data_IF_901588552028
#
_entry.id   IF_901588552028
#
_cell.length_a   1.000
_cell.length_b   1.000
_cell.length_c   1.000
_cell.angle_alpha   90.00
_cell.angle_beta   90.00
_cell.angle_gamma   90.00
#
_symmetry.space_group_name_H-M   'P 1'
#
loop_
_entity.id
_entity.type
_entity.pdbx_description
1 polymer ?
#
# COMPACT_ATOMS: atom_id res chain seq x y z
N UNK A 1 -14.92 -3.11 -8.79
CA UNK A 1 -16.59 -3.03 -8.61
C UNK A 1 -16.53 -4.01 -7.43
N UNK A 2 -17.40 -3.95 -6.35
CA UNK A 2 -17.48 -4.65 -5.44
C UNK A 2 -18.19 -5.82 -5.85
N UNK A 3 -18.14 -6.89 -5.67
CA UNK A 3 -19.52 -8.23 -5.51
C UNK A 3 -19.71 -8.66 -4.59
N UNK A 4 -19.31 -9.18 -3.44
CA UNK A 4 -20.05 -9.39 -2.83
C UNK A 4 -19.57 -8.83 -1.39
N UNK A 5 -20.25 -8.24 -0.24
CA UNK A 5 -20.04 -8.04 0.80
C UNK A 5 -20.44 -8.71 2.23
N UNK A 6 -19.94 -9.30 2.92
CA UNK A 6 -20.71 -10.45 4.27
C UNK A 6 -20.55 -9.82 5.26
N UNK A 7 -20.93 -9.85 6.29
CA UNK A 7 -20.63 -9.34 7.72
C UNK A 7 -21.25 -10.58 8.86
N UNK A 8 -19.95 -11.40 9.18
CA UNK A 8 -20.45 -12.70 10.14
C UNK A 8 -19.57 -11.90 11.54
N UNK A 9 -20.52 -12.63 12.53
CA UNK A 9 -19.57 -12.48 13.82
C UNK A 9 -18.96 -13.99 13.96
N UNK A 10 -17.64 -14.09 14.21
CA UNK A 10 -16.74 -14.94 15.39
C UNK A 10 -16.46 -14.60 16.82
N UNK A 11 -17.43 -15.36 17.31
CA UNK A 11 -17.42 -15.00 19.08
C UNK A 11 -17.65 -13.49 19.67
N UNK A 12 -16.80 -12.42 19.71
CA UNK A 12 -16.91 -11.39 20.05
C UNK A 12 -16.60 -10.25 19.14
N UNK A 13 -15.79 -11.29 17.84
CA UNK A 13 -14.96 -10.25 16.81
C UNK A 13 -16.05 -10.48 15.29
N UNK A 14 -15.84 -8.78 14.83
CA UNK A 14 -17.00 -8.95 13.70
C UNK A 14 -15.70 -9.25 12.66
N UNK A 15 -16.50 -10.05 11.76
CA UNK A 15 -15.89 -10.24 10.43
C UNK A 15 -16.41 -9.74 9.37
N UNK A 16 -15.90 -9.09 8.63
CA UNK A 16 -16.09 -8.43 7.19
C UNK A 16 -15.53 -8.83 6.15
N UNK A 17 -16.17 -9.62 5.00
CA UNK A 17 -15.41 -10.22 4.08
C UNK A 17 -15.65 -9.24 2.88
N UNK A 18 -14.55 -8.96 1.89
CA UNK A 18 -15.43 -7.74 0.89
C UNK A 18 -14.55 -8.44 -0.67
N UNK A 19 -15.38 -9.03 -1.48
CA UNK A 19 -15.31 -9.48 -2.64
C UNK A 19 -14.99 -8.32 -3.46
N UNK A 20 -13.96 -8.14 -4.72
CA UNK A 20 -13.82 -7.35 -5.52
C UNK A 20 -13.94 -8.14 -6.83
N UNK A 21 -13.96 -7.33 -8.09
CA UNK A 21 -13.88 -8.12 -9.51
C UNK A 21 -13.05 -6.61 -10.24
N UNK A 22 -12.06 -7.27 -10.58
CA UNK A 22 -11.36 -6.08 -10.67
C UNK A 22 -11.07 -6.56 -12.44
N UNK A 23 -10.83 -5.62 -13.41
CA UNK A 23 -10.14 -5.69 -14.64
C UNK A 23 -9.58 -6.56 -15.00
N UNK A 24 -10.20 -7.40 -16.13
CA UNK A 24 -9.11 -8.37 -16.36
C UNK A 24 -9.87 -9.62 -16.11
N UNK A 25 -10.94 -9.45 -15.11
CA UNK A 25 -11.22 -11.10 -14.29
C UNK A 25 -10.45 -11.20 -12.85
N UNK A 26 -9.74 -10.75 -12.39
CA UNK A 26 -9.07 -10.53 -11.58
C UNK A 26 -9.86 -10.59 -10.18
N UNK A 27 -9.54 -11.20 -9.28
CA UNK A 27 -10.59 -11.81 -7.83
C UNK A 27 -9.34 -10.55 -6.79
N UNK A 28 -9.79 -10.20 -6.17
CA UNK A 28 -9.00 -9.18 -4.78
C UNK A 28 -10.14 -9.23 -3.70
N UNK A 29 -9.81 -10.14 -2.61
CA UNK A 29 -10.37 -10.34 -1.35
C UNK A 29 -10.06 -9.58 -0.14
N UNK A 30 -10.80 -9.10 0.25
CA UNK A 30 -10.29 -8.43 1.77
C UNK A 30 -10.67 -8.86 2.66
N UNK A 31 -10.35 -9.25 3.91
CA UNK A 31 -11.01 -9.68 5.39
C UNK A 31 -10.50 -9.06 6.48
N UNK A 32 -11.71 -8.13 7.02
CA UNK A 32 -11.56 -7.58 8.13
C UNK A 32 -11.88 -8.65 9.23
N UNK A 33 -10.87 -8.30 10.63
CA UNK A 33 -11.53 -9.07 11.63
C UNK A 33 -11.80 -8.17 13.04
N UNK A 34 -12.65 -7.30 13.42
CA UNK A 34 -12.37 -6.24 13.84
C UNK A 34 -12.74 -7.05 15.47
N UNK A 35 -11.93 -6.53 16.45
CA UNK A 35 -11.63 -7.02 17.54
C UNK A 35 -12.37 -5.96 18.25
N UNK A 36 -13.03 -6.32 19.91
CA UNK A 36 -13.65 -5.33 20.83
C UNK A 36 -12.56 -4.32 21.49
N UNK A 37 -11.25 -4.98 21.01
CA UNK A 37 -10.14 -3.62 21.96
C UNK A 37 -9.93 -2.56 20.96
N UNK A 38 -10.92 -2.43 19.53
CA UNK A 38 -10.41 -1.73 18.44
C UNK A 38 -9.13 -1.83 17.32
N UNK A 39 -8.70 -3.24 17.66
CA UNK A 39 -7.80 -3.74 16.89
C UNK A 39 -8.39 -4.25 15.67
N UNK A 40 -7.88 -4.13 14.28
CA UNK A 40 -8.07 -4.57 13.28
C UNK A 40 -7.14 -5.17 12.33
N UNK A 41 -7.39 -6.64 12.21
CA UNK A 41 -6.59 -7.60 11.41
C UNK A 41 -7.17 -7.18 9.75
N UNK A 42 -6.56 -6.91 8.77
CA UNK A 42 -6.57 -6.71 7.58
C UNK A 42 -5.77 -7.73 6.68
N UNK A 43 -6.56 -8.77 6.03
CA UNK A 43 -5.85 -10.01 5.55
C UNK A 43 -6.54 -9.85 4.16
N UNK A 44 -5.71 -9.74 2.84
CA UNK A 44 -5.95 -9.57 1.75
C UNK A 44 -5.40 -10.43 0.71
N UNK A 45 -5.69 -10.97 -0.14
CA UNK A 45 -5.48 -12.11 -1.14
C UNK A 45 -5.69 -11.72 -2.75
N UNK A 46 -4.86 -11.43 -3.27
CA UNK A 46 -4.81 -10.90 -4.84
C UNK A 46 -4.97 -12.60 -5.87
N UNK A 47 -6.47 -12.63 -6.53
CA UNK A 47 -5.91 -14.28 -7.64
C UNK A 47 -5.95 -13.90 -9.02
N UNK A 48 -5.19 -14.07 -10.10
CA UNK A 48 -4.91 -13.59 -11.63
C UNK A 48 -6.03 -15.05 -12.06
N UNK A 49 -6.88 -14.60 -12.79
CA UNK A 49 -7.60 -15.53 -13.66
C UNK A 49 -6.81 -16.16 -14.85
N UNK A 50 -5.72 -15.29 -15.17
CA UNK A 50 -4.81 -15.66 -16.03
C UNK A 50 -3.83 -16.63 -15.68
N UNK A 51 -3.99 -17.17 -14.83
CA UNK A 51 -2.88 -18.19 -14.56
C UNK A 51 -3.25 -19.30 -14.99
N UNK A 52 -2.57 -19.83 -15.88
CA UNK A 52 -2.99 -21.29 -16.26
C UNK A 52 -3.04 -22.54 -14.87
N UNK A 53 -3.91 -23.10 -14.98
CA UNK A 53 -4.56 -24.24 -13.95
C UNK A 53 -3.18 -25.26 -12.97
N UNK A 54 -2.14 -24.54 -13.84
CA UNK A 54 -1.24 -25.82 -13.19
C UNK A 54 -0.10 -25.41 -11.56
N UNK A 55 -0.21 -24.31 -11.18
CA UNK A 55 0.44 -24.08 -9.78
C UNK A 55 -0.58 -23.08 -8.90
N UNK A 56 -1.91 -24.48 -8.85
CA UNK A 56 -2.57 -23.69 -7.55
C UNK A 56 -2.84 -24.90 -6.71
N UNK A 57 -1.61 -24.66 -5.50
CA UNK A 57 -1.86 -24.74 -4.44
C UNK A 57 -0.74 -24.00 -3.17
N UNK A 58 -1.61 -22.68 -2.88
CA UNK A 58 -0.89 -21.85 -2.07
C UNK A 58 -1.67 -21.90 -0.91
N UNK A 59 -0.68 -22.76 0.00
CA UNK A 59 -1.08 -22.68 1.54
C UNK A 59 -1.41 -20.96 2.32
N UNK A 60 -2.66 -21.60 3.07
CA UNK A 60 -2.89 -20.04 3.54
C UNK A 60 -1.83 -19.73 4.68
N UNK A 61 -1.35 -18.85 4.51
CA UNK A 61 0.00 -18.16 5.63
C UNK A 61 -0.02 -17.12 4.69
N UNK A 62 0.08 -15.81 5.15
CA UNK A 62 0.94 -14.40 4.81
C UNK A 62 1.37 -14.11 3.81
N UNK A 63 0.94 -14.31 2.69
CA UNK A 63 2.42 -14.05 1.60
C UNK A 63 2.61 -12.74 0.39
N UNK A 64 3.22 -12.18 1.44
CA UNK A 64 4.00 -10.64 0.84
C UNK A 64 4.54 -11.25 -0.23
N UNK A 65 4.39 -10.86 -1.32
CA UNK A 65 4.79 -11.39 -2.48
C UNK A 65 6.31 -11.47 -2.26
N UNK A 66 6.91 -11.93 -1.85
CA UNK A 66 8.58 -12.21 -1.89
C UNK A 66 9.59 -12.19 -3.21
N UNK A 67 10.36 -11.38 -3.17
CA UNK A 67 10.79 -11.35 -4.66
C UNK A 67 12.24 -12.31 -4.38
N UNK A 68 12.51 -13.32 -4.85
CA UNK A 68 13.53 -13.78 -4.94
C UNK A 68 14.28 -13.49 -5.87
N UNK A 69 15.34 -12.77 -5.75
CA UNK A 69 16.38 -12.50 -6.81
C UNK A 69 16.88 -13.54 -7.45
N UNK A 70 17.13 -14.70 -8.78
CA UNK A 70 17.96 -15.48 -9.32
C UNK A 70 16.79 -16.83 -10.32
N UNK A 71 15.58 -16.13 -10.84
CA UNK A 71 14.98 -16.89 -11.97
C UNK A 71 14.28 -16.32 -13.15
N UNK A 72 14.89 -16.02 -13.90
CA UNK A 72 14.06 -15.47 -14.92
C UNK A 72 13.14 -15.55 -15.33
N UNK A 73 13.05 -17.35 -15.49
CA UNK A 73 11.74 -17.71 -15.96
C UNK A 73 10.75 -17.54 -14.63
N UNK A 74 10.39 -17.19 -13.82
CA UNK A 74 9.51 -16.92 -12.74
C UNK A 74 9.28 -15.07 -13.15
N UNK A 75 10.34 -14.39 -13.48
CA UNK A 75 10.30 -12.63 -14.11
C UNK A 75 9.33 -12.93 -15.28
N UNK A 76 9.59 -13.70 -16.03
CA UNK A 76 9.03 -13.90 -17.54
C UNK A 76 7.36 -13.97 -17.64
N UNK A 77 6.89 -14.87 -15.94
CA UNK A 77 5.02 -15.23 -15.82
C UNK A 77 5.07 -14.07 -15.06
N UNK A 78 5.77 -13.59 -13.94
CA UNK A 78 5.59 -12.04 -13.33
C UNK A 78 5.10 -11.26 -14.30
N UNK A 79 5.66 -11.01 -15.29
CA UNK A 79 5.64 -9.75 -15.91
C UNK A 79 4.53 -10.38 -17.09
N UNK A 80 3.07 -10.96 -16.96
CA UNK A 80 2.08 -12.06 -17.71
C UNK A 80 0.94 -10.79 -16.69
N UNK A 81 1.13 -10.79 -15.24
CA UNK A 81 0.69 -10.16 -14.19
C UNK A 81 0.61 -8.70 -14.41
N UNK A 82 0.56 -8.00 -15.09
CA UNK A 82 0.60 -6.53 -15.03
C UNK A 82 -0.11 -5.40 -14.02
N UNK A 83 0.21 -5.88 -12.92
CA UNK A 83 -0.44 -5.67 -11.99
C UNK A 83 1.05 -4.14 -10.84
N UNK A 84 0.75 -3.09 -11.38
CA UNK A 84 1.92 -2.17 -10.79
C UNK A 84 2.00 -2.34 -9.10
N UNK A 85 1.20 -2.21 -8.73
CA UNK A 85 0.63 -2.37 -7.20
C UNK A 85 -0.75 -2.96 -6.23
N UNK A 86 -0.15 -3.36 -5.50
CA UNK A 86 -1.56 -4.30 -4.61
C UNK A 86 -1.30 -3.41 -3.05
N UNK A 87 -2.56 -2.99 -3.02
CA UNK A 87 -2.53 -2.62 -1.25
C UNK A 87 -3.94 -2.04 -0.81
N UNK A 88 -3.62 -1.36 0.48
CA UNK A 88 -5.11 -0.62 0.88
C UNK A 88 -4.49 0.72 0.98
N UNK A 89 -5.72 1.61 0.61
CA UNK A 89 -5.51 3.30 0.69
C UNK A 89 -6.81 3.95 1.25
N UNK A 90 -6.55 4.59 2.49
CA UNK A 90 -7.24 5.34 3.48
C UNK A 90 -6.96 6.71 3.40
N UNK A 91 -8.01 7.53 3.76
CA UNK A 91 -7.93 8.96 4.56
C UNK A 91 -7.83 9.31 6.09
N UNK A 92 -7.03 9.64 6.19
CA UNK A 92 -7.05 10.19 7.68
C UNK A 92 -7.39 11.58 7.90
N UNK A 93 -8.05 12.26 9.16
CA UNK A 93 -8.15 13.57 9.78
C UNK A 93 -6.63 14.20 9.31
N UNK A 94 -6.67 15.50 9.20
CA UNK A 94 -5.75 16.41 8.38
C UNK A 94 -4.60 16.46 9.83
N UNK A 95 -4.99 16.54 11.13
CA UNK A 95 -4.81 16.72 12.13
C UNK A 95 -3.53 15.26 12.77
N UNK A 96 -3.62 14.43 11.79
CA UNK A 96 -2.72 13.30 12.05
C UNK A 96 -1.77 13.00 11.15
N UNK A 97 -1.13 13.93 11.39
CA UNK A 97 0.25 14.18 10.40
C UNK A 97 1.55 13.94 10.86
N UNK A 98 1.51 13.94 11.94
CA UNK A 98 3.10 13.45 12.34
C UNK A 98 3.30 11.62 11.85
N UNK A 99 4.27 11.68 11.72
CA UNK A 99 4.38 10.50 11.18
C UNK A 99 5.75 9.87 11.95
N UNK A 100 5.61 8.52 12.32
CA UNK A 100 6.97 7.93 13.37
C UNK A 100 6.78 5.91 12.33
N UNK A 101 7.75 6.01 11.66
CA UNK A 101 8.11 4.20 11.32
C UNK A 101 9.42 3.78 11.20
N UNK A 102 9.22 1.93 11.40
CA UNK A 102 10.49 1.67 11.70
C UNK A 102 10.78 0.64 10.38
N UNK A 103 10.77 1.47 9.51
CA UNK A 103 11.48 1.23 7.70
C UNK A 103 13.03 1.48 7.60
N UNK A 104 12.82 1.56 5.84
CA UNK A 104 13.80 2.40 4.97
C UNK A 104 13.55 3.74 5.10
N UNK A 105 14.64 4.67 4.98
CA UNK A 105 14.59 5.67 5.41
C UNK A 105 16.16 6.74 5.65
N UNK A 106 16.00 8.14 6.10
CA UNK A 106 14.99 9.44 6.30
C UNK A 106 14.20 9.65 5.14
N UNK A 107 14.72 9.14 3.62
CA UNK A 107 14.60 9.72 2.30
C UNK A 107 13.26 8.58 1.86
N UNK A 108 12.45 9.12 0.99
CA UNK A 108 11.82 8.33 -0.27
C UNK A 108 12.63 7.41 -0.29
N UNK A 109 12.01 5.79 -0.70
CA UNK A 109 12.87 4.91 -1.79
C UNK A 109 12.01 4.01 -2.52
N UNK A 110 12.61 3.25 -3.34
CA UNK A 110 11.97 2.60 -4.05
C UNK A 110 12.17 0.70 -3.84
N UNK A 111 11.35 -0.15 -4.54
CA UNK A 111 12.13 -1.40 -4.64
C UNK A 111 13.59 -1.65 -5.47
N UNK A 112 13.67 -0.47 -6.10
CA UNK A 112 14.66 -0.38 -7.53
C UNK A 112 15.26 0.71 -7.15
N UNK A 113 15.23 1.59 -5.79
CA UNK A 113 15.91 2.85 -5.49
C UNK A 113 16.19 2.52 -3.98
N UNK A 114 16.38 1.81 -3.56
CA UNK A 114 16.57 1.41 -1.73
C UNK A 114 17.71 1.00 -1.41
N UNK A 115 18.87 0.99 -1.54
CA UNK A 115 20.22 0.87 -1.18
C UNK A 115 20.73 1.83 -0.48
N UNK A 116 20.99 2.87 -0.43
CA UNK A 116 21.24 4.17 0.09
C UNK A 116 20.27 4.10 1.49
N UNK A 117 19.30 3.87 1.74
CA UNK A 117 18.27 4.03 3.18
C UNK A 117 18.52 2.79 3.75
N UNK A 118 18.85 3.30 5.15
CA UNK A 118 18.89 2.28 6.06
C UNK A 118 17.98 2.16 6.78
N UNK A 119 17.64 0.75 7.30
CA UNK A 119 16.19 0.53 8.35
C UNK A 119 16.83 0.89 9.78
N UNK A 120 16.04 1.57 10.01
CA UNK A 120 15.97 2.64 11.27
C UNK A 120 14.34 3.01 11.73
N UNK A 121 14.87 3.72 13.03
CA UNK A 121 13.17 4.47 13.57
C UNK A 121 13.52 6.10 12.77
N UNK A 122 12.57 5.99 12.39
CA UNK A 122 12.06 7.76 11.64
C UNK A 122 10.72 8.41 12.18
N UNK A 123 10.77 9.69 12.42
CA UNK A 123 10.02 10.61 12.46
C UNK A 123 10.26 11.45 11.72
N UNK A 124 8.90 12.04 11.23
CA UNK A 124 8.49 12.87 10.31
C UNK A 124 6.96 13.24 10.59
N UNK A 125 7.04 14.39 9.05
CA UNK A 125 5.66 15.09 9.27
C UNK A 125 4.97 14.07 7.56
N UNK A 126 3.50 14.24 7.53
CA UNK A 126 3.04 14.43 6.21
C UNK A 126 4.07 15.06 5.00
N UNK A 127 4.06 16.13 5.46
CA UNK A 127 4.52 17.26 4.48
C UNK A 127 6.14 17.16 4.40
N UNK A 128 6.42 16.62 5.06
CA UNK A 128 8.27 16.45 4.94
C UNK A 128 8.11 15.24 4.17
N UNK A 129 7.41 14.24 4.11
CA UNK A 129 7.34 13.02 2.99
C UNK A 129 7.28 13.32 1.82
N UNK A 130 6.58 14.40 1.46
CA UNK A 130 6.31 14.70 -0.01
C UNK A 130 8.13 15.19 -0.22
N UNK A 131 8.53 14.92 -1.70
CA UNK A 131 10.06 15.31 -2.58
C UNK A 131 9.13 16.52 -3.71
N UNK A 132 9.81 17.43 -3.47
CA UNK A 132 9.43 18.21 -4.42
C UNK A 132 9.71 17.38 -6.30
N UNK A 133 9.42 16.64 -6.77
CA UNK A 133 9.71 15.96 -8.35
C UNK A 133 9.76 17.22 -9.27
N UNK A 134 10.29 17.46 -10.27
CA UNK A 134 10.20 18.20 -11.60
C UNK A 134 9.07 17.87 -12.39
N UNK A 135 8.86 16.35 -12.50
CA UNK A 135 8.14 16.02 -12.97
C UNK A 135 7.10 15.10 -11.82
N UNK A 136 5.85 15.54 -11.92
CA UNK A 136 4.76 14.53 -10.94
C UNK A 136 4.90 13.37 -11.27
N UNK A 137 4.99 11.88 -10.53
CA UNK A 137 5.01 10.79 -10.54
C UNK A 137 5.14 10.45 -8.71
N UNK A 138 4.70 8.99 -8.57
CA UNK A 138 4.82 8.62 -7.79
C UNK A 138 5.63 9.03 -6.90
N UNK A 139 5.56 9.46 -5.09
CA UNK A 139 6.22 9.98 -4.07
C UNK A 139 5.88 9.58 -3.06
N UNK A 140 7.09 9.87 -1.76
CA UNK A 140 7.01 9.90 -0.67
C UNK A 140 7.10 8.50 0.09
N UNK A 141 7.22 7.41 -0.90
CA UNK A 141 7.59 6.12 -0.73
C UNK A 141 8.57 5.46 0.41
N UNK A 142 8.09 4.66 1.26
CA UNK A 142 9.03 4.04 2.07
C UNK A 142 8.73 2.70 1.86
N UNK A 143 10.08 1.23 1.70
CA UNK A 143 10.33 -0.04 1.51
C UNK A 143 10.73 -0.76 2.81
N UNK A 144 10.61 -2.16 3.35
CA UNK A 144 10.75 -2.61 4.18
C UNK A 144 10.41 -2.29 5.53
N UNK A 145 9.11 -1.68 6.04
CA UNK A 145 8.69 -0.99 7.37
C UNK A 145 7.71 -2.20 7.79
N UNK A 146 8.23 -2.19 9.09
CA UNK A 146 7.88 -3.11 9.38
C UNK A 146 6.62 -3.02 10.53
N UNK A 147 6.18 -1.69 10.79
CA UNK A 147 5.31 -0.65 10.74
C UNK A 147 5.22 1.02 10.95
N UNK A 148 4.02 1.61 10.83
CA UNK A 148 3.96 3.08 10.85
C UNK A 148 2.89 3.46 11.62
N UNK A 149 3.35 4.76 12.03
CA UNK A 149 2.25 5.30 13.17
C UNK A 149 1.86 6.69 12.56
N UNK A 150 0.84 7.37 12.60
CA UNK A 150 -0.29 8.25 12.20
C UNK A 150 -0.28 8.85 13.39
N UNK A 151 -0.50 10.14 13.62
CA UNK A 151 -1.12 10.60 15.16
C UNK A 151 -1.24 12.02 15.08
N UNK A 152 -1.65 12.41 15.96
CA UNK A 152 -1.86 13.91 16.38
C UNK A 152 -0.94 14.59 17.36
N UNK A 153 -0.18 13.39 18.26
CA UNK A 153 0.68 13.77 19.19
C UNK A 153 0.05 12.95 20.42
N UNK A 154 -1.85 12.93 20.53
CA UNK A 154 -2.70 12.24 21.72
C UNK A 154 -3.27 11.38 21.13
N UNK A 155 -3.45 11.03 19.85
CA UNK A 155 -4.38 9.61 19.01
C UNK A 155 -3.79 9.39 18.11
N UNK A 156 -3.94 8.24 17.80
CA UNK A 156 -2.78 7.73 16.71
C UNK A 156 -3.75 6.41 15.86
N UNK A 157 -3.02 6.13 14.80
CA UNK A 157 -3.65 4.63 13.81
C UNK A 157 -1.72 3.95 14.09
N UNK A 158 -1.99 2.94 14.61
CA UNK A 158 -0.78 1.87 13.95
C UNK A 158 -1.07 1.15 13.00
N UNK A 159 -0.29 0.91 12.03
CA UNK A 159 -0.07 0.13 11.14
C UNK A 159 0.93 -1.11 11.28
N UNK A 160 0.54 -2.00 11.63
CA UNK A 160 2.03 -2.61 11.50
C UNK A 160 1.51 -4.32 10.82
N UNK A 161 2.74 -4.58 10.20
CA UNK A 161 2.78 -5.66 9.39
C UNK A 161 3.28 -7.21 9.68
N UNK A 162 3.02 -8.74 9.33
CA UNK A 162 3.27 -9.53 10.01
C UNK A 162 5.26 -9.69 9.15
N UNK A 163 5.23 -9.05 8.31
CA UNK A 163 6.46 -9.11 7.43
C UNK A 163 7.01 -7.91 7.19
N UNK A 164 6.84 -6.95 6.17
CA UNK A 164 7.35 -5.87 5.22
C UNK A 164 6.37 -5.19 5.05
N UNK A 165 5.92 -4.24 4.67
CA UNK A 165 5.01 -2.88 3.67
C UNK A 165 5.83 -2.17 3.30
N UNK A 166 5.05 -1.48 2.54
CA UNK A 166 5.44 -0.17 2.00
C UNK A 166 4.73 0.66 2.15
N UNK A 167 4.74 2.01 2.31
CA UNK A 167 3.76 3.01 2.38
C UNK A 167 3.81 4.18 2.04
N UNK A 168 2.73 5.02 1.75
CA UNK A 168 3.15 6.62 1.70
C UNK A 168 2.22 7.24 2.58
N UNK A 169 2.39 8.62 3.11
CA UNK A 169 1.67 9.08 3.95
C UNK A 169 1.60 10.40 3.58
N UNK A 170 0.97 11.13 2.82
CA UNK A 170 0.72 12.57 2.26
C UNK A 170 -0.11 12.97 2.06
N UNK A 171 -0.31 14.36 2.22
CA UNK A 171 -1.13 15.38 1.80
C UNK A 171 -2.19 15.12 0.85
N UNK A 172 -0.94 14.72 -0.61
CA UNK A 172 -1.88 14.69 -2.08
C UNK A 172 -2.03 13.10 -2.01
N UNK A 173 -2.96 12.75 -2.74
CA UNK A 173 -3.76 11.67 -3.47
C UNK A 173 -2.54 11.20 -4.51
N UNK A 174 -2.94 9.98 -5.03
CA UNK A 174 -2.11 9.09 -5.78
C UNK A 174 -2.90 10.04 -7.15
N UNK A 175 -3.81 10.05 -7.51
CA UNK A 175 -4.23 11.04 -8.93
C UNK A 175 -3.61 12.54 -8.80
N UNK A 176 -3.52 12.85 -8.00
CA UNK A 176 -2.60 14.43 -7.97
C UNK A 176 -1.25 14.52 -8.99
N UNK A 177 -0.45 12.89 -8.72
CA UNK A 177 0.31 12.61 -9.20
C UNK A 177 0.14 11.91 -11.01
N UNK A 178 -0.99 12.07 -10.79
CA UNK A 178 -0.87 10.88 -12.55
C UNK A 178 -1.83 12.46 -13.18
N UNK A 179 -0.92 12.29 -14.70
CA UNK A 179 -1.57 13.30 -15.67
C UNK A 179 -1.90 12.24 -16.74
N UNK A 180 -2.91 12.20 -16.34
CA UNK A 180 -4.36 11.38 -17.51
C UNK A 180 -4.51 12.78 -18.49
N UNK A 181 -4.97 13.56 -18.50
CA UNK A 181 -4.54 14.89 -19.62
C UNK A 181 -3.25 14.61 -20.41
N UNK A 182 -2.30 14.06 -19.82
CA UNK A 182 -0.78 14.34 -20.33
C UNK A 182 -1.07 14.10 -21.82
N UNK A 183 -1.34 14.23 -23.24
CA UNK A 183 -1.50 14.80 -24.49
C UNK A 183 0.01 15.16 -24.83
N UNK A 184 1.53 15.51 -23.77
CA UNK A 184 2.36 16.04 -23.88
C UNK A 184 2.60 17.64 -23.47
N UNK A 185 1.67 17.48 -22.40
CA UNK A 185 2.16 18.86 -21.75
C UNK A 185 2.56 18.59 -20.28
N UNK A 186 2.94 19.09 -19.59
CA UNK A 186 3.58 19.03 -17.92
C UNK A 186 2.69 19.64 -17.45
N UNK A 187 1.99 19.53 -16.23
CA UNK A 187 1.38 19.94 -15.11
C UNK A 187 2.01 21.19 -14.91
N UNK A 188 1.42 22.26 -14.76
CA UNK A 188 2.45 23.34 -14.43
C UNK A 188 2.49 22.88 -12.71
N UNK A 189 3.51 23.42 -12.05
CA UNK A 189 3.98 23.10 -10.24
C UNK A 189 3.14 24.08 -9.46
N UNK A 190 2.44 25.21 -10.00
CA UNK A 190 1.65 25.66 -9.45
C UNK A 190 0.25 24.84 -8.77
N UNK A 191 -0.05 23.49 -9.34
CA UNK A 191 -1.19 22.69 -8.74
C UNK A 191 -0.63 21.83 -7.89
N UNK A 192 0.03 21.70 -7.65
CA UNK A 192 0.52 20.26 -6.76
C UNK A 192 0.80 21.14 -5.28
N UNK A 193 0.17 22.16 -4.63
CA UNK A 193 -0.18 22.54 -3.30
C UNK A 193 -0.84 21.54 -2.59
N UNK A 194 -0.39 21.11 -1.45
CA UNK A 194 -0.75 20.30 -0.93
C UNK A 194 -2.48 20.81 0.02
N UNK A 195 -3.42 20.52 0.07
CA UNK A 195 -4.85 20.81 0.39
C UNK A 195 -4.67 20.83 1.92
N UNK A 196 -4.76 22.16 2.32
CA UNK A 196 -4.74 22.73 3.20
C UNK A 196 -5.72 22.14 4.63
#
# INVERSE_FOLDING_TARGET
NVTDATVTMDGNNAVVNVNYLLPAGNLYIVNYTIYPSGAVNVAARFTSTNMDAAQTEVSESTRTATFTPGRDAARKEASKLNVPRIGVRFRLPASMNQVEYFGRGPAENYLDRNAGSMVGLYKSTAEELYFPYVRPQENGHHTDTRWVSLSTGKKGLLIQADNTIGFNALRNSIEDFDDEEATGLSRQWSNFTPEQ
#
